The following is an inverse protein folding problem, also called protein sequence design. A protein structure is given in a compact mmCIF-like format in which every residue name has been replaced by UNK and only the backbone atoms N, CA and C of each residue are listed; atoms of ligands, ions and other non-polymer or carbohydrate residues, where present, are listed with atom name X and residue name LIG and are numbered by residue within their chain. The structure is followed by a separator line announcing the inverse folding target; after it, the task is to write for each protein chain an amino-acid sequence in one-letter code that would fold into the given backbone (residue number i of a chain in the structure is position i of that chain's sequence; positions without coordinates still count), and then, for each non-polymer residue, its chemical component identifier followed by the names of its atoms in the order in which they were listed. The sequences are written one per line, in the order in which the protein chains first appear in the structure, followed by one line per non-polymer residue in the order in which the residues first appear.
data_IF_503789470868
#
_entry.id   IF_503789470868
#
_cell.length_a   1.000
_cell.length_b   1.000
_cell.length_c   1.000
_cell.angle_alpha   90.00
_cell.angle_beta   90.00
_cell.angle_gamma   90.00
#
_symmetry.space_group_name_H-M   'P 1'
#
loop_
_entity.id
_entity.type
_entity.pdbx_description
1 polymer ?
#
# COMPACT_ATOMS: atom_id res chain seq x y z
N UNK A 1 -24.07 12.77 2.06
CA UNK A 1 -23.81 11.39 2.99
C UNK A 1 -22.34 10.84 3.44
N UNK A 2 -22.40 9.89 4.93
CA UNK A 2 -21.55 9.28 5.12
C UNK A 2 -20.64 8.38 4.26
N UNK A 3 -19.53 8.15 4.97
CA UNK A 3 -18.19 7.21 3.61
C UNK A 3 -18.14 6.59 4.78
N UNK A 4 -18.02 6.31 5.97
CA UNK A 4 -17.76 5.60 7.10
C UNK A 4 -18.65 4.06 6.78
N UNK A 5 -17.72 3.43 6.84
CA UNK A 5 -18.32 1.77 6.27
C UNK A 5 -17.59 0.58 6.95
N UNK A 6 -17.78 -0.33 7.15
CA UNK A 6 -17.27 -1.80 7.95
C UNK A 6 -15.74 -1.85 7.47
N UNK A 7 -15.02 -2.65 7.72
CA UNK A 7 -13.57 -2.80 7.29
C UNK A 7 -14.22 -3.89 6.19
N UNK A 8 -14.96 -5.21 6.24
CA UNK A 8 -15.23 -5.77 5.34
C UNK A 8 -16.41 -5.32 4.40
N UNK A 9 -17.10 -4.23 4.32
CA UNK A 9 -17.90 -3.30 3.24
C UNK A 9 -16.84 -2.58 2.55
N UNK A 10 -15.36 -1.99 3.31
CA UNK A 10 -14.41 -1.65 2.47
C UNK A 10 -13.76 -1.88 1.50
N UNK A 11 -13.11 -3.61 1.73
CA UNK A 11 -12.41 -4.29 1.46
C UNK A 11 -13.75 -5.30 0.07
N UNK A 12 -15.01 -4.99 0.19
CA UNK A 12 -15.48 -5.57 -0.80
C UNK A 12 -15.79 -4.97 -1.62
N UNK A 13 -15.04 -3.12 -1.63
CA UNK A 13 -15.25 -2.78 -2.69
C UNK A 13 -13.84 -2.95 -3.69
N UNK A 14 -13.22 -3.73 -3.60
CA UNK A 14 -11.86 -4.24 -3.94
C UNK A 14 -12.44 -5.81 -4.83
N UNK A 15 -12.13 -5.86 -6.36
CA UNK A 15 -12.88 -6.77 -6.79
C UNK A 15 -11.89 -7.57 -7.55
N UNK A 16 -11.83 -8.99 -7.82
CA UNK A 16 -11.30 -9.86 -8.25
C UNK A 16 -10.35 -9.47 -9.40
N UNK A 17 -8.96 -9.18 -10.03
CA UNK A 17 -8.49 -8.70 -10.77
C UNK A 17 -8.40 -7.14 -11.05
N UNK A 18 -8.73 -6.68 -10.23
CA UNK A 18 -8.55 -4.89 -9.97
C UNK A 18 -7.12 -4.87 -9.88
N UNK A 19 -6.19 -4.15 -10.75
CA UNK A 19 -5.20 -2.98 -10.24
C UNK A 19 -5.20 -2.39 -8.83
N UNK A 20 -4.63 -2.95 -7.80
CA UNK A 20 -4.73 -2.20 -6.39
C UNK A 20 -3.31 -1.71 -5.88
N UNK A 21 -3.69 -0.01 -5.56
CA UNK A 21 -2.19 0.93 -5.21
C UNK A 21 -2.33 0.95 -3.96
N UNK A 22 -1.18 0.08 -3.34
CA UNK A 22 -0.99 -0.12 -1.63
C UNK A 22 -0.37 1.18 -1.26
N UNK A 23 -0.73 2.15 -0.40
CA UNK A 23 0.49 2.43 0.31
C UNK A 23 1.54 1.50 0.80
N UNK A 24 2.70 1.53 0.74
CA UNK A 24 3.42 1.18 1.07
C UNK A 24 5.05 1.42 1.40
N UNK A 25 5.71 1.51 2.32
CA UNK A 25 7.56 2.47 2.10
C UNK A 25 8.07 0.98 3.21
N UNK A 26 8.06 -0.41 2.78
CA UNK A 26 8.78 -1.36 3.24
C UNK A 26 8.41 -1.75 4.52
N UNK A 27 8.57 -0.97 5.64
CA UNK A 27 8.15 -1.29 7.20
C UNK A 27 7.45 -0.73 7.74
N UNK A 28 6.90 0.23 7.10
CA UNK A 28 5.80 1.65 7.24
C UNK A 28 4.45 1.85 6.43
N UNK A 29 3.74 2.53 6.96
CA UNK A 29 2.45 3.06 6.71
C UNK A 29 1.91 1.86 6.06
N UNK A 30 2.06 0.70 6.06
CA UNK A 30 0.81 0.01 5.23
C UNK A 30 -0.62 -0.26 5.86
N UNK A 31 -1.57 0.01 4.93
CA UNK A 31 -2.84 -0.23 5.29
C UNK A 31 -2.98 -1.38 5.73
N UNK A 32 -2.52 -2.17 6.73
CA UNK A 32 -2.45 -3.93 6.81
C UNK A 32 -3.66 -4.51 7.06
N UNK A 33 -4.43 -3.43 8.05
CA UNK A 33 -6.11 -4.04 8.03
C UNK A 33 -6.86 -4.23 6.80
N UNK A 34 -6.71 -3.30 6.18
CA UNK A 34 -7.22 -3.58 4.60
C UNK A 34 -6.40 -4.85 3.97
N UNK A 35 -5.51 -5.20 4.37
CA UNK A 35 -4.32 -6.45 3.45
C UNK A 35 -5.11 -7.44 3.96
N UNK A 36 -5.25 -7.92 5.51
CA UNK A 36 -5.50 -8.67 6.44
C UNK A 36 -7.35 -8.96 5.76
N UNK A 37 -8.19 -8.15 5.53
CA UNK A 37 -9.43 -8.14 4.70
C UNK A 37 -9.66 -8.78 3.58
N UNK A 38 -8.52 -8.59 2.23
CA UNK A 38 -8.71 -9.00 1.20
C UNK A 38 -8.22 -10.33 1.34
N UNK A 39 -7.44 -10.82 2.25
CA UNK A 39 -7.04 -11.97 2.22
C UNK A 39 -8.28 -13.22 2.94
N UNK A 40 -9.03 -12.56 3.90
CA UNK A 40 -9.99 -13.24 4.63
C UNK A 40 -11.14 -13.28 3.33
N UNK A 41 -11.32 -12.35 2.81
CA UNK A 41 -12.50 -12.42 1.59
C UNK A 41 -11.97 -13.41 0.20
N UNK A 42 -10.83 -13.71 0.24
CA UNK A 42 -10.24 -14.49 -0.30
C UNK A 42 -10.05 -14.08 -2.17
N UNK A 43 -10.16 -12.39 -1.86
CA UNK A 43 -9.51 -12.05 -3.36
C UNK A 43 -8.85 -12.65 -3.85
N UNK A 44 -8.87 -13.13 -5.64
CA UNK A 44 -7.77 -13.01 -6.67
C UNK A 44 -7.39 -12.12 -7.48
N UNK A 45 -5.79 -12.89 -7.81
CA UNK A 45 -5.93 -12.61 -9.12
C UNK A 45 -5.36 -10.55 -9.13
N UNK A 46 -5.18 -9.99 -8.17
CA UNK A 46 -4.96 -8.07 -7.82
C UNK A 46 -3.48 -7.98 -8.57
N UNK A 47 -3.36 -6.94 -9.31
CA UNK A 47 -2.60 -6.78 -10.12
C UNK A 47 -1.82 -5.58 -8.70
N UNK A 48 -0.86 -5.95 -8.04
CA UNK A 48 -0.53 -4.74 -6.61
C UNK A 48 0.47 -3.42 -7.09
N UNK A 49 0.40 -2.18 -7.09
CA UNK A 49 1.21 -1.35 -7.62
C UNK A 49 1.54 -0.96 -6.05
N UNK A 50 3.31 -0.50 -5.82
CA UNK A 50 3.77 0.09 -4.42
C UNK A 50 4.78 0.35 -5.30
N UNK A 51 5.87 1.52 -4.09
CA UNK A 51 6.82 2.31 -4.76
C UNK A 51 8.06 1.21 -4.13
N UNK A 52 7.89 0.60 -2.57
CA UNK A 52 8.73 -0.50 -2.09
C UNK A 52 7.62 -1.37 -1.02
N UNK A 53 7.42 -2.36 -1.90
CA UNK A 53 6.87 -3.40 -1.13
C UNK A 53 7.52 -4.04 0.08
N UNK A 54 7.09 -4.80 0.71
CA UNK A 54 7.27 -5.05 2.23
C UNK A 54 6.42 -6.32 2.41
N UNK A 55 6.07 -6.71 3.98
CA UNK A 55 5.59 -7.84 4.68
C UNK A 55 3.75 -7.34 3.80
N UNK A 56 3.28 -6.43 3.87
CA UNK A 56 1.65 -6.86 2.58
C UNK A 56 2.27 -7.45 1.66
N UNK A 57 3.07 -7.15 0.45
CA UNK A 57 2.94 -7.78 -0.57
C UNK A 57 3.75 -9.60 0.04
N UNK A 58 4.33 -9.78 0.90
CA UNK A 58 4.75 -10.80 1.03
C UNK A 58 3.63 -11.93 1.69
N UNK A 59 2.85 -11.42 2.27
CA UNK A 59 1.59 -11.86 2.76
C UNK A 59 0.23 -12.02 1.47
N UNK A 60 -0.03 -11.39 0.37
CA UNK A 60 -0.68 -11.56 -0.22
C UNK A 60 -0.38 -12.38 -1.25
N UNK A 61 1.04 -12.44 -1.95
CA UNK A 61 1.93 -13.38 -2.39
C UNK A 61 1.27 -14.96 -1.62
N UNK A 62 1.92 -15.14 -0.18
CA UNK A 62 1.72 -16.05 0.18
C UNK A 62 0.19 -16.87 0.36
N UNK A 63 -0.42 -15.76 0.44
CA UNK A 63 -2.62 -16.14 0.46
C UNK A 63 -2.79 -16.25 -0.97
N UNK A 64 -1.73 -16.10 -2.23
CA UNK A 64 -2.01 -16.12 -3.75
C UNK A 64 -3.26 -14.83 -3.90
N UNK A 65 -3.52 -13.86 -3.64
CA UNK A 65 -3.95 -12.84 -3.74
C UNK A 65 -3.72 -12.51 -5.14
N UNK A 66 -2.20 -12.30 -5.33
CA UNK A 66 -1.30 -11.35 -6.23
C UNK A 66 -1.22 -12.11 -7.68
N UNK A 67 -1.21 -11.57 -8.70
CA UNK A 67 -1.05 -12.68 -9.66
C UNK A 67 0.07 -11.37 -10.30
N UNK A 68 0.07 -10.25 -10.23
CA UNK A 68 1.06 -9.24 -10.39
C UNK A 68 1.65 -8.20 -9.25
N UNK A 69 2.94 -7.75 -9.91
CA UNK A 69 3.42 -6.72 -9.21
C UNK A 69 3.66 -5.63 -9.88
N UNK A 70 3.36 -4.50 -10.25
CA UNK A 70 4.36 -2.92 -10.73
C UNK A 70 5.10 -2.27 -9.56
N UNK A 71 6.07 -2.28 -9.34
CA UNK A 71 7.29 -1.57 -8.59
C UNK A 71 8.08 -1.57 -8.79
N UNK A 72 8.80 -0.85 -7.44
CA UNK A 72 10.61 -0.33 -7.63
C UNK A 72 10.94 -1.30 -7.20
N UNK A 73 10.65 -1.80 -5.70
CA UNK A 73 11.54 -2.70 -4.70
C UNK A 73 10.43 -3.46 -3.77
N UNK A 74 10.74 -4.76 -3.25
CA UNK A 74 10.09 -5.90 -2.22
C UNK A 74 11.31 -6.08 -1.39
N UNK A 75 11.06 -5.54 -0.33
CA UNK A 75 12.29 -5.63 0.79
C UNK A 75 11.91 -5.49 2.05
N UNK A 76 12.07 -6.46 3.15
CA UNK A 76 11.68 -6.05 4.30
C UNK A 76 12.83 -5.65 5.12
N UNK A 77 13.46 -4.32 4.69
CA UNK A 77 14.38 -3.83 4.84
C UNK A 77 15.55 -4.69 6.18
N UNK A 78 16.25 -4.11 6.87
CA UNK A 78 16.96 -4.83 7.90
C UNK A 78 16.49 -6.06 8.28
N UNK A 79 14.98 -6.70 8.22
CA UNK A 79 14.86 -8.36 8.31
C UNK A 79 14.95 -8.93 7.42
N UNK A 80 15.16 -8.73 5.66
CA UNK A 80 15.70 -8.88 4.90
C UNK A 80 14.52 -10.13 3.35
N UNK A 81 15.00 -10.56 2.83
CA UNK A 81 13.65 -10.62 1.92
C UNK A 81 12.39 -11.11 2.48
N UNK A 82 11.24 -10.61 1.42
CA UNK A 82 10.13 -11.08 1.18
C UNK A 82 9.83 -12.50 0.80
N UNK A 83 10.13 -13.33 1.07
CA UNK A 83 10.47 -15.04 0.87
C UNK A 83 9.14 -15.69 -0.18
N UNK A 84 8.13 -15.36 0.69
CA UNK A 84 6.88 -16.19 -0.37
C UNK A 84 6.72 -15.25 -1.39
N UNK A 85 6.70 -14.04 -1.35
CA UNK A 85 6.69 -13.00 -2.85
C UNK A 85 8.07 -13.98 -4.11
N UNK A 86 9.06 -14.08 -3.27
CA UNK A 86 10.23 -14.17 -3.79
C UNK A 86 10.32 -15.95 -4.37
N UNK A 87 9.74 -16.58 -4.12
CA UNK A 87 8.95 -17.95 -4.35
C UNK A 87 7.91 -17.94 -5.59
N UNK A 88 7.06 -16.87 -4.95
CA UNK A 88 5.87 -17.16 -6.06
C UNK A 88 6.29 -16.07 -7.11
N UNK A 89 7.48 -15.31 -7.35
CA UNK A 89 7.69 -14.75 -8.91
C UNK A 89 8.38 -16.29 -9.15
N UNK A 90 9.66 -16.60 -8.53
CA UNK A 90 10.81 -17.36 -9.23
C UNK A 90 9.46 -18.94 -9.88
N UNK A 91 8.55 -19.29 -9.41
CA UNK A 91 7.44 -20.03 -9.53
C UNK A 91 6.50 -19.68 -10.63
N UNK A 92 6.67 -18.44 -11.21
CA UNK A 92 5.87 -17.84 -12.35
C UNK A 92 4.50 -17.17 -12.31
N UNK A 93 4.03 -17.71 -10.33
CA UNK A 93 2.60 -16.86 -9.54
C UNK A 93 1.89 -15.95 -10.10
N UNK A 94 3.92 -15.00 -9.32
CA UNK A 94 3.08 -13.43 -9.99
C UNK A 94 4.43 -13.24 -10.92
N UNK A 95 3.96 -12.11 -11.97
CA UNK A 95 4.23 -11.75 -12.99
C UNK A 95 4.95 -9.97 -12.16
N UNK A 96 6.38 -9.65 -13.08
CA UNK A 96 6.78 -8.36 -12.07
C UNK A 96 6.67 -7.30 -13.10
N UNK A 97 6.48 -6.16 -12.83
CA UNK A 97 6.24 -4.85 -14.05
C UNK A 97 7.78 -4.35 -13.08
N UNK A 98 9.13 -3.94 -13.43
CA UNK A 98 10.03 -3.49 -12.40
C UNK A 98 10.19 -2.18 -13.22
N UNK A 99 10.21 -1.30 -12.44
CA UNK A 99 10.07 0.14 -12.60
C UNK A 99 11.35 0.84 -11.47
N UNK A 100 11.81 2.04 -11.80
CA UNK A 100 12.10 2.50 -10.97
C UNK A 100 11.38 3.71 -10.11
N UNK A 101 11.37 4.11 -8.63
CA UNK A 101 10.57 4.82 -7.87
C UNK A 101 10.27 6.04 -8.86
N UNK A 102 11.41 6.67 -9.51
CA UNK A 102 11.08 7.82 -10.17
C UNK A 102 10.34 7.68 -11.43
N UNK A 103 10.22 6.33 -12.17
CA UNK A 103 9.23 5.94 -13.60
C UNK A 103 7.56 5.92 -13.04
N UNK A 104 7.69 5.24 -11.96
CA UNK A 104 6.47 4.54 -11.34
C UNK A 104 5.96 6.00 -10.52
N UNK A 105 6.57 7.20 -10.12
CA UNK A 105 6.10 8.01 -9.68
C UNK A 105 5.34 9.11 -10.48
N UNK A 106 6.14 9.52 -12.12
CA UNK A 106 6.05 9.67 -13.45
C UNK A 106 4.63 9.16 -13.88
N UNK A 107 4.50 7.52 -13.74
CA UNK A 107 3.37 6.85 -14.22
C UNK A 107 1.94 7.16 -13.55
N UNK A 108 2.03 7.09 -12.09
CA UNK A 108 0.64 8.13 -11.05
C UNK A 108 0.33 9.35 -11.33
N UNK A 109 1.65 9.60 -11.27
CA UNK A 109 1.62 11.26 -11.39
C UNK A 109 0.69 11.75 -13.15
N UNK A 110 1.36 11.37 -14.35
CA UNK A 110 0.43 11.00 -15.01
C UNK A 110 -1.15 10.67 -14.92
N UNK A 111 -1.45 9.69 -13.81
CA UNK A 111 -2.84 9.20 -14.06
C UNK A 111 -3.35 10.35 -13.53
N UNK A 112 -2.93 10.44 -12.01
CA UNK A 112 -3.42 11.68 -11.50
C UNK A 112 -3.46 12.95 -12.05
N UNK A 113 -3.51 13.22 -13.04
CA UNK A 113 -3.37 14.72 -13.96
C UNK A 113 -4.39 14.82 -14.55
N UNK A 114 -4.77 13.12 -15.49
CA UNK A 114 -5.18 12.75 -16.49
C UNK A 114 -4.59 13.43 -17.81
N UNK A 115 -2.89 13.22 -17.47
CA UNK A 115 -2.22 12.97 -19.10
C UNK A 115 -1.73 11.57 -19.08
N UNK A 116 -1.82 11.69 -20.75
CA UNK A 116 -1.22 10.21 -21.41
C UNK A 116 0.42 9.72 -20.91
N UNK A 117 1.23 10.54 -20.70
CA UNK A 117 2.20 9.93 -20.32
C UNK A 117 2.51 11.46 -19.30
N UNK A 118 3.88 11.40 -18.35
CA UNK A 118 4.88 12.16 -17.80
C UNK A 118 6.34 11.86 -18.75
N UNK A 119 7.19 13.08 -18.84
CA UNK A 119 8.27 12.36 -19.26
C UNK A 119 9.40 12.24 -17.75
N UNK A 120 10.61 11.29 -17.48
CA UNK A 120 11.50 11.53 -16.85
C UNK A 120 12.86 11.32 -17.63
N UNK A 121 13.92 11.62 -17.29
CA UNK A 121 15.64 11.23 -17.21
C UNK A 121 16.17 10.44 -16.54
N UNK A 122 15.03 9.53 -15.63
CA UNK A 122 15.36 8.31 -15.25
C UNK A 122 15.46 7.51 -16.21
N UNK A 123 16.42 5.99 -15.82
CA UNK A 123 16.22 4.88 -17.09
C UNK A 123 17.41 5.12 -18.15
N UNK A 124 17.56 6.26 -18.29
CA UNK A 124 18.23 5.95 -19.69
C UNK A 124 19.63 5.58 -19.52
N UNK A 125 19.41 4.32 -20.47
CA UNK A 125 20.85 3.60 -20.17
C UNK A 125 21.00 2.29 -19.80
N UNK A 126 19.32 2.25 -18.80
CA UNK A 126 19.08 1.28 -18.67
C UNK A 126 18.00 0.17 -19.46
N UNK A 127 18.57 -1.78 -19.41
CA UNK A 127 17.64 -2.18 -19.87
C UNK A 127 15.75 -2.07 -19.88
N UNK A 128 15.57 -1.87 -18.28
CA UNK A 128 14.50 -1.76 -18.36
C UNK A 128 12.92 -0.83 -19.62
N UNK A 129 13.85 0.15 -19.94
CA UNK A 129 13.24 0.98 -21.40
C UNK A 129 12.70 -0.39 -22.50
N UNK A 130 13.59 -1.49 -22.74
CA UNK A 130 13.32 -2.28 -23.56
C UNK A 130 12.80 -2.75 -23.05
N UNK A 131 12.59 -3.26 -22.10
CA UNK A 131 11.91 -4.74 -20.89
C UNK A 131 10.31 -3.90 -20.95
N UNK A 132 9.89 -3.21 -20.77
CA UNK A 132 8.92 -2.56 -19.77
C UNK A 132 7.99 -1.34 -21.55
N UNK A 133 6.75 -2.16 -21.99
CA UNK A 133 6.30 -1.62 -23.29
C UNK A 133 5.60 -0.05 -22.66
N UNK A 134 5.82 0.14 -21.39
CA UNK A 134 5.32 1.34 -20.93
C UNK A 134 6.03 2.50 -21.01
N UNK A 135 7.31 2.26 -21.00
CA UNK A 135 8.41 3.15 -21.50
C UNK A 135 8.88 3.25 -22.46
N UNK A 136 9.26 4.48 -23.27
CA UNK A 136 9.60 4.73 -24.84
C UNK A 136 10.84 6.35 -24.51
N UNK A 137 11.72 5.67 -25.17
CA UNK A 137 12.60 7.12 -25.58
C UNK A 137 11.73 7.88 -26.47
N UNK A 138 11.48 9.05 -26.39
CA UNK A 138 11.42 10.57 -27.31
C UNK A 138 12.34 11.74 -27.16
N UNK A 139 12.29 12.15 -28.35
CA UNK A 139 12.86 13.46 -27.84
C UNK A 139 11.80 14.44 -27.42
N UNK A 140 12.61 15.53 -26.52
CA UNK A 140 12.03 16.66 -26.05
C UNK A 140 12.11 17.95 -27.14
N UNK A 141 10.36 18.13 -27.23
CA UNK A 141 10.13 19.31 -28.56
C UNK A 141 10.43 20.24 -28.15
N UNK A 142 10.84 20.53 -27.06
CA UNK A 142 11.60 22.10 -27.28
C UNK A 142 13.23 22.31 -27.11
N UNK A 143 13.90 20.80 -26.69
CA UNK A 143 15.39 21.50 -26.41
C UNK A 143 16.43 20.10 -27.14
N UNK A 144 15.34 19.13 -27.67
CA UNK A 144 15.64 17.94 -28.50
C UNK A 144 16.40 16.92 -27.66
N UNK A 145 16.22 17.12 -25.94
CA UNK A 145 16.89 16.24 -24.68
C UNK A 145 16.00 14.86 -25.23
N UNK A 146 16.88 13.67 -24.94
CA UNK A 146 16.43 12.25 -25.03
C UNK A 146 15.52 12.34 -23.68
N UNK A 147 14.63 11.78 -23.35
CA UNK A 147 13.66 11.18 -22.15
C UNK A 147 13.22 10.48 -22.46
N UNK A 148 12.82 10.00 -21.08
CA UNK A 148 11.57 8.45 -21.20
C UNK A 148 10.23 8.90 -21.13
N UNK A 149 9.43 8.86 -22.04
CA UNK A 149 7.99 8.69 -21.75
C UNK A 149 7.32 7.53 -20.77
N UNK A 150 6.75 8.02 -19.76
CA UNK A 150 6.55 7.07 -18.77
C UNK A 150 4.79 7.06 -18.54
N UNK A 151 4.24 6.54 -19.44
CA UNK A 151 2.72 6.16 -19.75
C UNK A 151 2.00 6.03 -18.45
N UNK A 152 0.86 6.25 -18.13
CA UNK A 152 -0.05 6.93 -17.39
C UNK A 152 -0.41 5.53 -16.90
N UNK A 153 -0.28 5.48 -15.33
CA UNK A 153 -1.09 4.08 -14.64
C UNK A 153 -2.04 4.67 -13.62
N UNK A 154 -3.07 4.16 -14.35
CA UNK A 154 -4.87 4.65 -13.59
C UNK A 154 -4.76 3.15 -12.52
N UNK A 155 -4.58 2.88 -11.00
CA UNK A 155 -5.38 1.69 -10.52
C UNK A 155 -6.68 1.72 -10.55
N UNK A 156 -7.17 0.64 -10.42
CA UNK A 156 -8.89 0.54 -9.66
C UNK A 156 -9.42 1.35 -8.59
N UNK A 157 -8.32 0.76 -7.61
CA UNK A 157 -8.28 1.25 -6.03
C UNK A 157 -6.88 1.68 -6.06
N UNK A 158 -7.16 2.77 -4.81
CA UNK A 158 -6.11 2.87 -3.94
C UNK A 158 -6.13 2.57 -2.45
N UNK A 159 -5.39 2.10 -1.90
CA UNK A 159 -5.82 1.87 -0.05
C UNK A 159 -4.75 2.13 0.66
N UNK A 160 -4.81 3.51 1.64
CA UNK A 160 -3.71 4.07 2.26
C UNK A 160 -4.50 3.71 3.81
N UNK A 161 -3.77 4.13 4.74
CA UNK A 161 -3.86 4.23 6.08
C UNK A 161 -3.73 5.59 6.47
N UNK A 162 -4.81 6.40 6.76
CA UNK A 162 -4.35 7.24 7.87
C UNK A 162 -4.35 7.67 9.26
N UNK A 163 -3.64 9.35 9.74
CA UNK A 163 -3.99 9.40 11.09
C UNK A 163 -5.60 9.92 11.35
N UNK A 164 -5.97 10.36 10.65
CA UNK A 164 -8.07 11.22 10.79
C UNK A 164 -8.31 11.07 9.53
N UNK A 165 -9.56 10.75 9.91
CA UNK A 165 -10.22 11.00 8.49
C UNK A 165 -11.56 11.32 9.16
N UNK A 166 -12.47 12.18 8.42
CA UNK A 166 -13.89 13.10 8.55
C UNK A 166 -15.13 11.66 8.21
N UNK A 167 -16.72 11.93 8.70
CA UNK A 167 -17.48 10.92 8.01
C UNK A 167 -17.68 11.50 6.46
N UNK A 168 -17.09 12.62 5.64
CA UNK A 168 -16.79 13.06 4.33
C UNK A 168 -16.04 12.52 3.57
N UNK A 169 -15.22 12.17 4.00
CA UNK A 169 -14.28 11.31 3.75
C UNK A 169 -12.63 12.32 3.50
N UNK A 170 -12.68 13.84 4.23
CA UNK A 170 -11.75 14.67 4.23
C UNK A 170 -10.30 13.78 5.02
N UNK A 171 -9.14 14.21 4.88
CA UNK A 171 -7.96 12.97 5.69
C UNK A 171 -6.95 13.60 5.66
N UNK A 172 -6.35 13.66 6.76
CA UNK A 172 -5.60 14.30 7.22
C UNK A 172 -4.24 13.40 7.89
N UNK A 173 -3.09 14.00 7.74
CA UNK A 173 -1.64 13.19 8.32
C UNK A 173 -1.01 14.23 8.81
N UNK A 174 -0.43 13.58 9.81
CA UNK A 174 0.48 14.33 11.00
C UNK A 174 1.85 15.16 9.85
N UNK A 175 1.97 16.23 10.23
CA UNK A 175 2.85 16.87 9.22
C UNK A 175 4.62 16.77 9.14
N UNK A 176 4.94 15.37 9.89
CA UNK A 176 6.27 14.89 10.24
C UNK A 176 6.81 14.28 9.34
N UNK A 177 5.47 13.48 8.88
CA UNK A 177 5.84 12.47 7.63
C UNK A 177 4.71 12.28 6.59
N UNK A 178 4.91 13.27 5.26
CA UNK A 178 4.53 12.26 4.39
C UNK A 178 5.56 11.56 3.14
N UNK A 179 4.54 10.52 3.21
CA UNK A 179 4.99 9.32 2.42
C UNK A 179 4.89 9.70 1.06
N UNK A 180 6.07 9.94 -0.40
CA UNK A 180 5.42 10.33 -1.28
C UNK A 180 4.76 10.13 -1.89
N UNK A 181 4.16 8.56 -2.01
CA UNK A 181 3.13 7.86 -2.52
C UNK A 181 1.68 8.53 -2.13
N UNK A 182 1.62 9.14 -0.63
CA UNK A 182 0.52 9.77 -0.40
C UNK A 182 -0.30 10.61 -1.37
N UNK A 183 0.68 11.51 -1.85
CA UNK A 183 0.06 12.78 -2.64
C UNK A 183 -0.16 12.36 -3.63
N UNK A 184 0.15 11.29 -4.33
CA UNK A 184 0.12 11.08 -5.78
C UNK A 184 -0.75 9.97 -6.15
N UNK A 185 -0.66 9.17 -5.65
CA UNK A 185 -1.07 7.22 -5.84
C UNK A 185 -2.62 7.63 -5.63
N UNK A 186 -3.33 7.80 -4.56
CA UNK A 186 -4.85 7.89 -4.70
C UNK A 186 -5.69 9.17 -5.24
N UNK A 187 -4.98 9.87 -6.06
CA UNK A 187 -5.39 10.50 -6.75
C UNK A 187 -5.30 10.47 -8.09
N UNK A 188 -4.81 9.00 -8.12
CA UNK A 188 -4.13 8.25 -9.62
C UNK A 188 -5.44 7.24 -9.97
N UNK A 189 -5.99 6.71 -8.65
CA UNK A 189 -6.82 5.42 -8.51
C UNK A 189 -8.50 6.12 -9.05
N UNK A 190 -8.97 5.11 -9.55
CA UNK A 190 -10.33 5.39 -9.79
C UNK A 190 -11.25 4.98 -8.78
N UNK A 191 -11.01 4.93 -7.60
CA UNK A 191 -11.42 4.31 -6.29
C UNK A 191 -10.52 4.54 -5.02
N UNK A 192 -10.90 5.42 -4.21
CA UNK A 192 -10.10 5.25 -2.75
C UNK A 192 -10.48 5.20 -1.66
N UNK A 193 -10.02 3.94 -0.79
CA UNK A 193 -10.05 3.37 0.32
C UNK A 193 -9.12 4.23 1.44
N UNK A 194 -9.71 4.39 2.43
CA UNK A 194 -9.03 4.99 3.42
C UNK A 194 -9.54 4.12 4.79
N UNK A 195 -8.37 3.50 5.64
CA UNK A 195 -8.34 2.94 6.85
C UNK A 195 -7.84 4.05 7.73
N UNK A 196 -8.36 5.13 8.88
CA UNK A 196 -7.55 5.98 9.92
C UNK A 196 -7.26 5.34 11.01
N UNK A 197 -6.77 5.92 12.04
CA UNK A 197 -6.74 5.46 13.31
C UNK A 197 -7.94 5.95 13.96
N UNK A 198 -8.51 7.08 13.23
CA UNK A 198 -8.90 7.87 14.12
C UNK A 198 -10.40 8.40 13.36
N UNK A 199 -11.73 8.55 13.21
CA UNK A 199 -13.03 9.38 13.10
C UNK A 199 -13.14 10.47 13.40
N UNK A 200 -12.93 11.72 13.24
CA UNK A 200 -13.24 13.03 13.97
C UNK A 200 -14.21 13.84 13.36
N UNK A 201 -15.18 14.64 13.59
CA UNK A 201 -15.86 15.58 13.51
C UNK A 201 -14.89 16.66 12.32
N UNK A 202 -15.86 16.96 11.01
CA UNK A 202 -15.28 17.67 10.11
C UNK A 202 -14.51 19.27 11.19
N UNK A 203 -15.04 19.35 11.99
CA UNK A 203 -14.44 20.77 12.83
C UNK A 203 -13.42 20.46 13.28
N UNK A 204 -12.95 19.29 13.42
CA UNK A 204 -11.48 19.20 14.17
C UNK A 204 -10.50 19.53 13.17
N UNK A 205 -10.66 18.39 12.00
CA UNK A 205 -10.00 18.52 10.71
C UNK A 205 -9.86 19.82 10.48
N UNK A 206 -11.35 21.02 10.36
CA UNK A 206 -10.80 22.45 10.33
C UNK A 206 -10.12 23.17 10.67
N UNK A 207 -9.75 22.84 11.57
CA UNK A 207 -8.45 23.18 13.16
C UNK A 207 -7.41 23.38 11.97
N UNK A 208 -6.86 22.58 11.71
CA UNK A 208 -5.68 22.20 10.80
C UNK A 208 -5.80 22.06 8.95
N UNK A 209 -6.78 22.91 8.52
CA UNK A 209 -6.69 22.61 6.91
C UNK A 209 -5.58 22.40 6.44
N UNK A 210 -4.50 22.63 6.38
CA UNK A 210 -3.19 22.28 5.90
C UNK A 210 -2.77 21.10 5.90
N UNK A 211 -2.86 20.12 7.04
CA UNK A 211 -2.57 19.15 7.16
C UNK A 211 -3.61 17.77 6.32
N UNK A 212 -4.69 18.40 5.66
CA UNK A 212 -5.47 17.50 4.58
C UNK A 212 -5.01 17.46 3.47
N UNK A 213 -4.42 16.35 3.00
CA UNK A 213 -4.02 15.40 2.02
C UNK A 213 -5.12 15.23 1.31
N UNK A 214 -6.20 14.38 1.44
CA UNK A 214 -7.02 14.35 1.07
C UNK A 214 -8.30 14.68 0.94
N UNK A 215 -8.81 15.82 -0.17
CA UNK A 215 -10.01 16.14 0.04
C UNK A 215 -11.48 15.15 0.35
N UNK A 216 -12.16 15.22 0.58
CA UNK A 216 -13.72 14.11 0.80
C UNK A 216 -14.06 13.72 -0.77
N UNK A 217 -14.08 14.68 -1.70
CA UNK A 217 -14.61 13.97 -3.23
C UNK A 217 -13.43 13.18 -3.43
N UNK A 218 -12.38 12.75 -3.40
CA UNK A 218 -11.36 11.97 -3.81
C UNK A 218 -11.38 10.60 -3.04
N UNK A 219 -12.23 10.22 -1.79
CA UNK A 219 -12.54 9.25 -1.07
C UNK A 219 -13.61 8.71 -1.46
N UNK A 220 -13.78 6.82 -1.43
CA UNK A 220 -14.62 6.82 -1.73
C UNK A 220 -15.28 5.79 -0.65
N UNK A 221 -14.38 5.11 0.70
CA UNK A 221 -14.95 4.84 1.74
C UNK A 221 -13.78 5.34 2.74
N UNK A 222 -14.44 5.07 3.90
CA UNK A 222 -13.47 5.30 5.17
C UNK A 222 -13.81 4.45 6.41
N UNK A 223 -12.70 3.76 6.92
CA UNK A 223 -12.73 2.70 7.76
C UNK A 223 -11.80 3.56 9.04
N UNK A 224 -12.75 3.18 10.32
CA UNK A 224 -11.79 3.42 11.80
C UNK A 224 -11.45 2.23 11.74
N UNK A 225 -9.69 2.10 11.98
CA UNK A 225 -9.11 0.95 12.26
C UNK A 225 -7.87 2.12 13.18
N UNK A 226 -8.19 1.54 14.49
CA UNK A 226 -7.12 1.88 15.09
C UNK A 226 -5.78 0.88 15.24
N UNK A 227 -4.26 1.51 15.26
CA UNK A 227 -2.95 0.14 14.78
C UNK A 227 -3.48 -0.47 13.32
N UNK A 228 -4.17 0.31 12.47
CA UNK A 228 -4.49 -0.21 11.10
C UNK A 228 -3.08 -0.63 10.31
N UNK A 229 -1.67 -0.02 10.51
CA UNK A 229 -1.14 -0.59 9.71
C UNK A 229 0.17 -1.61 10.66
N UNK A 230 -0.21 -1.63 11.89
CA UNK A 230 0.67 -2.73 12.42
C UNK A 230 0.33 -4.30 12.06
N UNK A 231 1.42 -4.80 11.39
CA UNK A 231 2.90 -4.51 12.47
C UNK A 231 3.85 -3.67 11.81
N UNK A 232 3.50 -3.26 10.25
CA UNK A 232 4.26 -1.96 10.11
C UNK A 232 4.13 -0.80 11.03
N UNK A 233 5.42 0.48 10.75
CA UNK A 233 5.47 1.58 11.55
C UNK A 233 4.50 2.50 11.24
N UNK A 234 3.52 3.69 11.79
CA UNK A 234 2.91 4.67 11.43
C UNK A 234 2.88 5.73 12.45
N UNK A 235 4.05 6.57 11.72
CA UNK A 235 4.51 7.78 12.90
C UNK A 235 3.79 8.82 12.56
N UNK A 236 3.53 9.61 13.76
CA UNK A 236 4.02 9.23 15.02
C UNK A 236 3.55 8.83 16.24
N UNK A 237 2.38 8.06 15.75
CA UNK A 237 1.60 6.97 16.89
C UNK A 237 1.95 5.88 17.22
N UNK A 238 3.13 4.68 16.36
CA UNK A 238 3.20 3.72 16.75
C UNK A 238 4.70 3.36 15.56
N UNK A 239 5.88 2.60 16.03
CA UNK A 239 7.18 2.45 15.32
C UNK A 239 6.63 0.70 14.89
N UNK A 240 7.30 0.34 13.82
CA UNK A 240 7.17 -1.47 13.57
C UNK A 240 7.12 -1.95 14.45
N UNK A 241 6.35 -3.28 14.77
CA UNK A 241 6.72 -4.57 15.49
C UNK A 241 8.07 -5.55 15.02
N UNK A 242 9.28 -4.88 15.30
CA UNK A 242 10.48 -5.84 14.90
C UNK A 242 10.29 -7.35 15.42
N UNK A 243 9.47 -7.66 16.37
CA UNK A 243 9.54 -9.08 16.74
C UNK A 243 8.56 -9.88 16.03
N UNK A 244 7.43 -9.35 15.58
CA UNK A 244 7.17 -9.39 14.49
C UNK A 244 7.28 -9.83 13.05
N UNK A 245 8.38 -8.54 12.83
CA UNK A 245 8.82 -9.11 11.59
C UNK A 245 9.49 -10.17 11.56
N UNK A 246 10.44 -10.12 12.42
CA UNK A 246 11.18 -11.31 12.56
C UNK A 246 10.64 -12.59 12.85
N UNK A 247 9.59 -12.36 13.23
CA UNK A 247 8.96 -13.67 13.62
C UNK A 247 7.98 -14.11 11.87
N UNK A 248 7.70 -13.20 10.90
CA UNK A 248 6.94 -13.74 9.82
C UNK A 248 8.69 -14.29 9.06
N UNK A 249 9.80 -13.58 8.97
CA UNK A 249 10.98 -13.47 8.28
C UNK A 249 11.53 -15.08 8.17
N UNK A 250 10.97 -15.78 9.56
CA UNK A 250 11.72 -16.76 9.79
C UNK A 250 10.86 -17.60 9.92
N UNK A 251 9.56 -17.93 9.65
CA UNK A 251 8.27 -19.07 8.98
C UNK A 251 8.04 -18.88 7.88
N UNK A 252 8.13 -17.02 6.89
CA UNK A 252 8.09 -17.27 5.62
C UNK A 252 9.35 -18.27 4.77
N UNK A 253 10.39 -18.77 5.44
CA UNK A 253 11.02 -19.67 4.17
C UNK A 253 10.44 -21.08 4.43
N UNK A 254 9.48 -21.34 5.22
CA UNK A 254 8.53 -22.86 4.53
C UNK A 254 7.09 -22.38 4.42
N UNK A 255 6.29 -22.98 3.71
CA UNK A 255 5.58 -22.93 2.88
C UNK A 255 4.26 -23.00 3.73
N UNK A 256 4.31 -23.81 5.04
CA UNK A 256 3.40 -24.80 5.73
C UNK A 256 3.38 -23.68 6.98
N UNK A 257 4.48 -23.59 7.54
CA UNK A 257 4.87 -21.81 8.32
C UNK A 257 4.11 -21.06 7.71
N UNK A 258 4.35 -20.73 7.07
CA UNK A 258 3.66 -19.23 6.21
C UNK A 258 2.26 -19.60 6.64
N UNK A 259 1.51 -20.54 6.01
CA UNK A 259 0.33 -20.57 5.86
C UNK A 259 -0.52 -20.75 7.25
N UNK A 260 -0.14 -21.20 8.13
CA UNK A 260 0.24 -21.39 9.56
C UNK A 260 -0.43 -20.24 10.30
N UNK A 261 0.86 -19.10 9.57
CA UNK A 261 1.13 -17.80 10.69
C UNK A 261 0.18 -16.95 10.18
N UNK A 262 -0.54 -16.83 8.63
CA UNK A 262 -1.36 -17.03 8.32
C UNK A 262 -2.73 -16.87 8.96
N UNK A 263 -2.68 -18.01 9.01
CA UNK A 263 -3.89 -18.79 9.33
C UNK A 263 -4.61 -18.15 11.21
N UNK A 264 -3.51 -17.91 12.08
CA UNK A 264 -3.38 -17.37 13.19
C UNK A 264 -3.49 -15.83 13.25
N UNK A 265 -2.53 -14.88 12.20
CA UNK A 265 -3.03 -13.57 12.61
C UNK A 265 -3.86 -12.57 11.81
N UNK A 266 -4.29 -14.03 10.74
CA UNK A 266 -5.04 -13.29 9.31
C UNK A 266 -6.62 -13.85 9.21
N UNK A 267 -6.58 -15.21 9.39
CA UNK A 267 -7.75 -16.12 9.23
C UNK A 267 -8.75 -15.59 10.57
N UNK A 268 -8.08 -16.52 11.32
CA UNK A 268 -8.98 -16.76 13.03
C UNK A 268 -9.34 -15.49 13.37
N UNK A 269 -8.73 -14.56 13.45
CA UNK A 269 -8.83 -12.87 14.01
C UNK A 269 -9.74 -12.82 13.47
N UNK A 270 -11.66 -12.28 13.27
CA UNK A 270 -12.65 -11.69 12.97
C UNK A 270 -12.62 -10.06 12.77
N UNK A 271 -11.99 -9.87 13.94
CA UNK A 271 -12.37 -8.40 14.01
C UNK A 271 -10.66 -7.88 14.32
N UNK A 272 -10.77 -6.46 14.37
CA UNK A 272 -8.96 -5.94 14.25
C UNK A 272 -9.12 -6.04 16.11
N UNK A 273 -9.96 -6.25 16.71
CA UNK A 273 -9.74 -6.04 18.19
C UNK A 273 -9.33 -7.40 18.82
N UNK A 274 -9.67 -8.74 17.95
CA UNK A 274 -9.12 -9.90 18.35
C UNK A 274 -7.21 -10.42 17.54
N UNK A 275 -7.56 -9.27 16.12
CA UNK A 275 -6.08 -9.40 16.08
C UNK A 275 -4.89 -8.63 16.83
N UNK A 276 -5.32 -7.47 17.62
CA UNK A 276 -4.59 -6.98 18.50
C UNK A 276 -4.62 -8.38 19.78
N UNK A 277 -5.41 -8.56 20.11
CA UNK A 277 -5.27 -9.81 21.13
C UNK A 277 -4.74 -10.67 20.82
N UNK A 278 -4.57 -11.57 19.37
CA UNK A 278 -3.94 -12.14 19.14
C UNK A 278 -2.26 -11.84 19.06
N UNK A 279 -1.79 -11.04 18.62
CA UNK A 279 -0.48 -10.54 19.14
C UNK A 279 0.23 -9.84 20.42
N UNK A 280 -1.06 -10.39 21.31
CA UNK A 280 -0.20 -10.23 22.75
C UNK A 280 -0.81 -8.43 23.21
N UNK A 281 -1.94 -8.10 22.71
CA UNK A 281 -2.97 -7.09 23.47
C UNK A 281 -1.87 -5.56 23.95
N UNK A 282 -2.58 -5.02 24.53
CA UNK A 282 -1.94 -3.72 25.63
C UNK A 282 -0.58 -3.74 25.45
N UNK A 283 -0.21 -4.60 26.40
CA UNK A 283 0.87 -5.31 26.56
C UNK A 283 2.07 -4.83 25.53
N UNK A 284 1.54 -5.78 24.49
CA UNK A 284 3.07 -5.86 23.11
C UNK A 284 2.56 -4.27 22.20
N UNK A 285 1.53 -4.18 22.06
CA UNK A 285 1.25 -2.14 21.54
C UNK A 285 1.61 -1.36 22.43
N UNK A 286 2.31 -1.37 23.86
CA UNK A 286 3.09 -0.72 24.57
C UNK A 286 4.57 -0.68 24.21
N UNK A 287 4.99 -1.89 23.25
CA UNK A 287 6.67 -1.56 22.84
C UNK A 287 6.63 -1.19 21.77
N UNK A 288 5.67 -1.22 20.77
CA UNK A 288 5.65 -0.25 19.93
C UNK A 288 5.89 1.49 19.51
N UNK A 289 4.77 1.25 20.77
CA UNK A 289 5.04 3.24 20.98
C UNK A 289 6.04 3.61 21.32
N UNK A 290 7.00 3.08 22.10
CA UNK A 290 7.90 3.72 22.64
C UNK A 290 9.10 4.06 21.95
N UNK A 291 8.90 5.06 21.35
CA UNK A 291 9.97 4.96 20.19
C UNK A 291 11.20 6.28 20.40
#
# INVERSE_FOLDING_TARGET
MSKVVSLAEAAALVHDGDVVALQNMATQAAPMALVRELIRQERRKLGLVCLVGGMPVDWLAAAGVIDRLIGAAVSMEQFGLCQQYRKAVEAGRVRVEELSETALNARLGAGARNLPFLPTRGLIGTDLIELNENLKLFQDPFGGETLVACRALVPDVALVHAHRADEHGNVQYEPTILWPDIGIMPKAAKRVIVSAEEIVSSEVLRRNPDRTVLPGFVVDAVVEVPYGAHPTSFYPLYGYDARFHVEWTKVARDDEQAQEFLRRYVLEPATQAEYLDAVGGAARLMEVIRI
#
